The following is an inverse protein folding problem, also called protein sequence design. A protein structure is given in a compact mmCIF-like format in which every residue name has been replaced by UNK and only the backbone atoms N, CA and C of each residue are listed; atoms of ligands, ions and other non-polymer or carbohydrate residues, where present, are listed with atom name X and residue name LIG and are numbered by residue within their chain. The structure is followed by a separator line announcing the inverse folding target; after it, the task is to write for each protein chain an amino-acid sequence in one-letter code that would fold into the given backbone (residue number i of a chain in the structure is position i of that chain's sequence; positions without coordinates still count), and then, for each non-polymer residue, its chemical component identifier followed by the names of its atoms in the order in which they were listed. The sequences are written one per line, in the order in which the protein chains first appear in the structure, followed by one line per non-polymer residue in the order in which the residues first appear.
data_IF_863317726079
#
_entry.id   IF_863317726079
#
_cell.length_a   1.000
_cell.length_b   1.000
_cell.length_c   1.000
_cell.angle_alpha   90.00
_cell.angle_beta   90.00
_cell.angle_gamma   90.00
#
_symmetry.space_group_name_H-M   'P 1'
#
loop_
_entity.id
_entity.type
_entity.pdbx_description
1 polymer ?
#
# COMPACT_ATOMS: atom_id res chain seq x y z
N UNK A 1 -22.75 18.24 -25.78
CA UNK A 1 -21.59 18.65 -26.06
C UNK A 1 -21.16 17.74 -27.71
N UNK A 2 -20.43 18.25 -28.39
CA UNK A 2 -19.93 17.63 -29.81
C UNK A 2 -19.23 16.90 -29.60
N UNK A 3 -19.30 15.90 -30.50
CA UNK A 3 -18.79 14.80 -30.75
C UNK A 3 -17.05 14.74 -30.46
N UNK A 4 -16.51 15.98 -30.91
CA UNK A 4 -15.17 16.49 -30.48
C UNK A 4 -15.00 16.86 -29.49
N UNK A 5 -15.87 17.25 -28.66
CA UNK A 5 -15.19 17.61 -27.08
C UNK A 5 -15.46 16.40 -26.64
N UNK A 6 -16.32 15.31 -26.44
CA UNK A 6 -16.47 14.45 -25.70
C UNK A 6 -15.14 13.48 -25.88
N UNK A 7 -14.49 13.45 -27.09
CA UNK A 7 -12.93 12.69 -27.44
C UNK A 7 -12.23 13.40 -26.48
N UNK A 8 -12.03 14.56 -26.67
CA UNK A 8 -10.85 14.98 -26.45
C UNK A 8 -10.79 15.04 -24.76
N UNK A 9 -12.46 14.95 -24.16
CA UNK A 9 -12.14 14.70 -22.62
C UNK A 9 -12.01 13.23 -21.87
N UNK A 10 -12.38 12.11 -23.25
CA UNK A 10 -12.01 10.98 -22.86
C UNK A 10 -10.51 10.75 -23.08
N UNK A 11 -9.80 11.27 -23.85
CA UNK A 11 -7.98 11.09 -23.85
C UNK A 11 -7.71 11.67 -22.95
N UNK A 12 -8.11 13.24 -22.36
CA UNK A 12 -7.68 13.46 -21.28
C UNK A 12 -7.91 12.50 -20.21
N UNK A 13 -9.09 11.85 -19.74
CA UNK A 13 -9.36 10.97 -18.54
C UNK A 13 -8.43 9.92 -18.66
N UNK A 14 -8.27 9.19 -19.85
CA UNK A 14 -7.25 7.89 -20.71
C UNK A 14 -5.86 8.56 -20.08
N UNK A 15 -5.51 9.32 -20.21
CA UNK A 15 -3.98 10.07 -19.44
C UNK A 15 -4.07 10.12 -18.47
N UNK A 16 -4.66 10.90 -17.99
CA UNK A 16 -5.35 10.60 -16.27
C UNK A 16 -5.02 9.34 -15.60
N UNK A 17 -5.39 8.61 -16.11
CA UNK A 17 -5.43 7.23 -15.14
C UNK A 17 -4.15 6.25 -15.50
N UNK A 18 -3.41 6.58 -17.32
CA UNK A 18 -1.95 5.78 -17.26
C UNK A 18 -1.07 6.75 -16.06
N UNK A 19 -1.11 7.81 -15.56
CA UNK A 19 -0.74 8.53 -14.39
C UNK A 19 -0.78 8.24 -12.77
N UNK A 20 -2.18 7.54 -13.17
CA UNK A 20 -2.66 7.19 -11.58
C UNK A 20 -3.24 8.23 -10.82
N UNK A 21 -3.77 9.46 -11.60
CA UNK A 21 -4.13 10.96 -10.92
C UNK A 21 -5.71 10.99 -11.00
N UNK A 22 -6.66 10.05 -11.38
CA UNK A 22 -7.98 10.26 -11.83
C UNK A 22 -8.08 10.30 -10.33
N UNK A 23 -9.59 10.95 -9.95
CA UNK A 23 -10.27 11.17 -8.84
C UNK A 23 -11.66 10.13 -9.18
N UNK A 24 -12.06 9.54 -8.11
CA UNK A 24 -13.38 8.53 -8.38
C UNK A 24 -14.72 9.30 -9.40
N UNK A 25 -14.55 9.97 -9.24
CA UNK A 25 -15.45 10.93 -10.15
C UNK A 25 -15.24 10.75 -11.74
N UNK A 26 -14.20 10.89 -11.72
CA UNK A 26 -13.60 10.90 -13.42
C UNK A 26 -13.54 9.90 -13.58
N UNK A 27 -12.87 8.40 -12.95
CA UNK A 27 -13.23 7.41 -13.47
C UNK A 27 -14.19 6.66 -13.79
N UNK A 28 -15.23 7.20 -13.10
CA UNK A 28 -16.70 6.87 -13.67
C UNK A 28 -17.23 7.66 -14.89
N UNK A 29 -16.96 8.85 -15.05
CA UNK A 29 -16.69 9.73 -16.26
C UNK A 29 -16.29 9.15 -17.72
N UNK A 30 -15.09 8.54 -17.18
CA UNK A 30 -14.09 7.59 -18.21
C UNK A 30 -15.44 6.15 -18.26
N UNK A 31 -15.62 6.00 -17.70
CA UNK A 31 -16.35 4.47 -18.31
C UNK A 31 -17.76 5.15 -18.84
N UNK A 32 -18.19 5.95 -18.65
CA UNK A 32 -19.76 6.34 -19.34
C UNK A 32 -18.82 7.17 -20.52
N UNK A 33 -18.25 7.58 -20.74
CA UNK A 33 -17.97 8.27 -21.84
C UNK A 33 -16.95 7.21 -23.21
N UNK A 34 -16.51 5.71 -22.23
CA UNK A 34 -15.94 5.14 -23.27
C UNK A 34 -17.34 4.14 -24.19
N UNK A 35 -18.25 4.40 -22.97
CA UNK A 35 -19.74 3.68 -23.32
C UNK A 35 -20.62 4.34 -24.96
N UNK A 36 -20.29 5.72 -24.55
CA UNK A 36 -20.94 6.53 -25.13
C UNK A 36 -20.22 6.57 -27.00
N UNK A 37 -19.05 6.51 -26.54
CA UNK A 37 -17.80 6.33 -27.92
C UNK A 37 -18.12 4.57 -28.48
N UNK A 38 -18.36 4.00 -27.82
CA UNK A 38 -17.63 3.03 -28.52
C UNK A 38 -16.29 2.46 -28.41
N UNK A 39 -15.75 3.01 -27.28
CA UNK A 39 -14.34 3.24 -27.14
C UNK A 39 -13.99 2.01 -25.65
N UNK A 40 -13.02 1.54 -25.56
CA UNK A 40 -12.70 1.26 -24.50
C UNK A 40 -11.31 2.13 -24.31
N UNK A 41 -10.40 1.41 -23.27
CA UNK A 41 -9.70 2.89 -22.64
C UNK A 41 -8.10 2.68 -23.44
N UNK A 42 -7.70 3.35 -23.95
CA UNK A 42 -6.69 3.31 -25.07
C UNK A 42 -5.35 3.29 -24.40
N UNK A 43 -5.13 1.86 -24.84
CA UNK A 43 -3.46 1.12 -24.24
C UNK A 43 -2.78 2.29 -24.64
N UNK A 44 -2.84 2.87 -25.66
CA UNK A 44 -1.41 4.15 -26.03
C UNK A 44 -0.94 5.24 -24.90
N UNK A 45 -1.48 5.32 -24.36
CA UNK A 45 -1.30 6.40 -23.32
C UNK A 45 -0.46 5.52 -21.93
N UNK A 46 -1.31 4.24 -21.80
CA UNK A 46 -0.47 3.41 -20.94
C UNK A 46 1.21 2.98 -21.15
N UNK A 47 1.24 2.83 -22.53
CA UNK A 47 2.57 2.26 -22.98
C UNK A 47 3.32 3.44 -23.46
N UNK A 48 2.92 4.81 -23.12
CA UNK A 48 3.78 5.30 -23.00
C UNK A 48 4.15 6.36 -21.80
N UNK A 49 3.28 5.57 -20.93
CA UNK A 49 3.29 6.09 -19.13
C UNK A 49 4.52 5.20 -18.80
N UNK A 50 4.43 3.85 -19.59
CA UNK A 50 5.43 2.79 -18.99
C UNK A 50 6.82 2.90 -19.58
N UNK A 51 6.81 3.54 -21.01
CA UNK A 51 7.90 3.76 -21.85
C UNK A 51 8.82 4.53 -20.74
N UNK A 52 8.42 6.23 -20.40
CA UNK A 52 8.56 7.18 -19.59
C UNK A 52 9.41 6.42 -18.16
N UNK A 53 8.46 5.26 -17.71
CA UNK A 53 8.97 4.76 -16.62
C UNK A 53 9.94 4.05 -16.20
N UNK A 54 10.14 3.15 -17.61
CA UNK A 54 11.79 2.49 -17.78
C UNK A 54 12.67 2.85 -18.04
N UNK A 55 12.76 3.92 -18.76
CA UNK A 55 13.26 5.25 -19.19
C UNK A 55 14.04 6.07 -17.80
N UNK A 56 13.65 6.20 -17.10
CA UNK A 56 13.69 7.16 -15.86
C UNK A 56 14.47 6.23 -15.25
N UNK A 57 14.09 4.72 -14.64
CA UNK A 57 14.58 3.52 -13.98
C UNK A 57 16.20 3.03 -14.50
N UNK A 58 16.14 3.27 -16.37
CA UNK A 58 17.54 3.20 -16.74
C UNK A 58 18.33 3.97 -16.32
N UNK A 59 18.07 5.32 -16.19
CA UNK A 59 18.89 6.50 -15.91
C UNK A 59 19.69 6.42 -14.74
N UNK A 60 18.71 5.62 -13.69
CA UNK A 60 19.24 5.82 -12.24
C UNK A 60 19.96 4.62 -11.77
N UNK A 61 20.13 3.22 -12.48
CA UNK A 61 19.86 2.08 -12.22
C UNK A 61 21.15 1.25 -12.10
N UNK A 62 21.59 1.23 -10.73
CA UNK A 62 23.03 0.35 -10.57
C UNK A 62 22.87 -1.15 -11.81
N UNK A 63 23.80 -1.09 -12.83
CA UNK A 63 24.05 -2.43 -13.42
C UNK A 63 23.53 -3.86 -12.71
N UNK A 64 22.84 -4.45 -13.02
CA UNK A 64 22.20 -5.79 -12.65
C UNK A 64 23.32 -6.57 -12.50
N UNK A 65 23.44 -7.20 -11.35
CA UNK A 65 24.72 -8.30 -10.91
C UNK A 65 24.79 -9.67 -12.15
N UNK A 66 25.75 -9.72 -12.62
CA UNK A 66 26.38 -10.63 -13.46
C UNK A 66 25.53 -12.15 -13.73
N UNK A 67 25.42 -12.53 -12.18
CA UNK A 67 24.74 -13.79 -12.00
C UNK A 67 23.32 -13.87 -12.08
N UNK A 68 22.32 -12.45 -11.68
CA UNK A 68 20.86 -12.49 -11.96
C UNK A 68 20.55 -12.19 -13.88
N UNK A 69 21.34 -11.20 -14.55
CA UNK A 69 21.69 -11.10 -15.56
C UNK A 69 21.59 -12.95 -16.42
N UNK A 70 22.50 -13.33 -16.00
CA UNK A 70 22.70 -14.98 -16.62
C UNK A 70 21.63 -15.62 -16.83
N UNK A 71 20.72 -15.43 -15.35
CA UNK A 71 19.52 -16.14 -15.45
C UNK A 71 18.32 -15.74 -15.72
N UNK A 72 17.99 -14.25 -16.02
CA UNK A 72 17.04 -13.76 -16.72
C UNK A 72 17.67 -14.29 -18.50
N UNK A 73 18.70 -13.77 -18.97
CA UNK A 73 18.51 -14.93 -20.01
C UNK A 73 17.75 -16.33 -20.10
N UNK A 74 18.94 -16.97 -19.38
CA UNK A 74 18.34 -18.40 -19.57
C UNK A 74 16.69 -18.86 -19.36
N UNK A 75 15.96 -17.49 -18.54
CA UNK A 75 14.60 -17.74 -18.74
C UNK A 75 14.19 -17.29 -19.91
N UNK A 76 14.47 -16.14 -20.41
CA UNK A 76 14.01 -15.96 -21.83
C UNK A 76 14.53 -16.58 -22.76
N UNK A 77 15.46 -17.22 -22.85
CA UNK A 77 15.33 -18.03 -24.05
C UNK A 77 14.66 -19.73 -24.08
N UNK A 78 14.54 -19.81 -22.81
CA UNK A 78 13.67 -20.79 -22.22
C UNK A 78 12.08 -20.60 -22.63
N UNK A 79 11.71 -19.40 -22.69
CA UNK A 79 10.43 -18.87 -22.77
C UNK A 79 10.17 -18.96 -24.56
N UNK A 80 11.25 -18.18 -25.18
CA UNK A 80 11.28 -17.69 -26.54
C UNK A 80 11.29 -18.79 -27.80
N UNK A 81 11.94 -19.83 -27.06
CA UNK A 81 11.93 -21.28 -27.97
C UNK A 81 11.52 -22.35 -26.81
N UNK A 82 10.54 -22.49 -26.65
CA UNK A 82 10.03 -24.16 -25.74
C UNK A 82 10.41 -25.02 -26.65
N UNK A 83 10.93 -25.69 -26.47
CA UNK A 83 11.57 -27.31 -27.06
C UNK A 83 9.92 -27.65 -27.68
N UNK A 84 10.01 -28.14 -29.01
CA UNK A 84 8.56 -28.89 -29.59
C UNK A 84 8.44 -29.97 -28.06
N UNK A 85 7.38 -29.51 -27.87
CA UNK A 85 6.61 -30.59 -26.48
C UNK A 85 6.03 -31.84 -27.26
N UNK A 86 6.25 -33.02 -27.30
CA UNK A 86 5.82 -33.64 -28.14
C UNK A 86 4.05 -33.35 -27.26
N UNK A 87 3.15 -32.34 -27.77
CA UNK A 87 1.64 -32.57 -27.35
C UNK A 87 0.98 -34.20 -27.59
N UNK A 88 1.08 -34.58 -26.90
CA UNK A 88 -0.25 -36.24 -27.02
C UNK A 88 -1.62 -35.54 -26.78
N UNK A 89 -1.81 -34.91 -27.98
CA UNK A 89 -3.32 -34.58 -27.76
C UNK A 89 -4.16 -35.78 -27.44
N UNK A 90 -4.29 -34.85 -26.29
CA UNK A 90 -5.57 -36.12 -25.91
C UNK A 90 -6.88 -36.45 -27.12
N UNK A 91 -7.17 -37.02 -27.59
CA UNK A 91 -8.43 -37.44 -28.09
C UNK A 91 -9.68 -37.41 -27.47
N UNK A 92 -10.05 -35.91 -27.90
CA UNK A 92 -10.96 -34.56 -26.98
C UNK A 92 -12.74 -35.35 -27.90
N UNK A 93 -12.79 -36.56 -27.12
CA UNK A 93 -14.11 -37.56 -27.07
C UNK A 93 -15.11 -37.38 -26.05
N UNK A 94 -14.48 -36.71 -25.44
CA UNK A 94 -15.42 -36.25 -23.91
C UNK A 94 -15.77 -34.80 -23.72
N UNK A 95 -16.03 -33.87 -24.12
CA UNK A 95 -15.90 -32.26 -24.83
C UNK A 95 -17.70 -32.36 -25.08
N UNK A 96 -18.26 -32.84 -25.82
CA UNK A 96 -19.23 -32.63 -26.51
C UNK A 96 -20.50 -32.79 -25.89
N UNK A 97 -20.02 -34.08 -24.60
CA UNK A 97 -21.03 -34.57 -23.91
C UNK A 97 -21.14 -33.42 -22.78
N UNK A 98 -20.62 -32.81 -22.06
CA UNK A 98 -20.56 -32.21 -21.30
C UNK A 98 -21.04 -30.75 -21.81
N UNK A 99 -20.74 -30.41 -22.64
CA UNK A 99 -21.25 -29.18 -23.72
C UNK A 99 -23.10 -28.85 -24.21
N UNK A 100 -23.35 -29.93 -23.82
CA UNK A 100 -25.12 -30.03 -24.40
C UNK A 100 -25.93 -29.95 -22.90
N UNK A 101 -25.32 -29.84 -21.32
CA UNK A 101 -25.78 -29.72 -20.08
C UNK A 101 -26.02 -28.83 -19.92
N UNK A 102 -27.20 -28.30 -19.71
CA UNK A 102 -27.12 -25.97 -20.20
C UNK A 102 -26.94 -26.24 -17.89
N UNK A 103 -27.04 -27.52 -17.26
CA UNK A 103 -26.75 -27.16 -16.03
C UNK A 103 -25.40 -27.02 -15.66
N UNK A 104 -23.59 -27.64 -16.95
CA UNK A 104 -22.77 -27.40 -16.04
C UNK A 104 -22.25 -26.42 -16.97
N UNK A 105 -22.95 -25.02 -17.75
CA UNK A 105 -22.40 -24.01 -17.42
C UNK A 105 -21.98 -23.08 -16.27
N UNK A 106 -23.58 -23.56 -15.46
CA UNK A 106 -23.82 -22.84 -14.45
C UNK A 106 -22.81 -23.02 -13.16
N UNK A 107 -22.54 -24.27 -13.33
CA UNK A 107 -21.35 -25.15 -12.23
C UNK A 107 -20.05 -24.57 -12.71
N UNK A 108 -19.86 -24.21 -13.43
CA UNK A 108 -18.31 -24.11 -13.76
C UNK A 108 -17.98 -21.98 -13.85
N UNK A 109 -19.52 -21.72 -14.13
CA UNK A 109 -19.62 -19.88 -13.64
C UNK A 109 -19.42 -19.91 -12.23
N UNK A 110 -20.52 -20.82 -11.11
CA UNK A 110 -20.65 -20.94 -9.95
C UNK A 110 -19.17 -21.25 -9.46
N UNK A 111 -18.55 -22.18 -10.10
CA UNK A 111 -16.84 -22.39 -9.00
C UNK A 111 -15.96 -21.55 -9.78
N UNK A 112 -16.03 -21.06 -10.37
CA UNK A 112 -14.99 -19.87 -10.72
C UNK A 112 -15.34 -18.50 -10.31
N UNK A 113 -16.60 -18.32 -9.73
CA UNK A 113 -17.28 -17.03 -8.92
C UNK A 113 -16.62 -17.49 -7.75
N UNK A 114 -16.79 -18.54 -6.85
CA UNK A 114 -16.36 -19.22 -5.32
C UNK A 114 -14.87 -19.14 -5.45
N UNK A 115 -14.51 -19.13 -6.71
CA UNK A 115 -12.72 -19.28 -6.67
C UNK A 115 -12.18 -17.98 -6.64
N UNK A 116 -12.73 -16.89 -7.50
CA UNK A 116 -12.85 -15.74 -7.41
C UNK A 116 -12.73 -14.83 -6.26
N UNK A 117 -13.84 -15.30 -5.43
CA UNK A 117 -14.10 -14.84 -4.32
C UNK A 117 -13.45 -15.34 -2.73
N UNK A 118 -12.86 -16.48 -2.95
CA UNK A 118 -11.94 -16.73 -2.30
C UNK A 118 -10.63 -16.33 -2.17
N UNK A 119 -10.17 -16.27 -3.55
CA UNK A 119 -8.64 -15.52 -3.95
C UNK A 119 -9.37 -13.85 -3.01
N UNK A 120 -9.94 -13.36 -3.73
CA UNK A 120 -10.29 -11.96 -3.11
C UNK A 120 -11.14 -11.52 -1.70
N UNK A 121 -10.52 -12.67 -0.67
CA UNK A 121 -10.87 -12.69 0.38
C UNK A 121 -9.76 -11.83 0.84
N UNK A 122 -9.64 -10.23 0.90
CA UNK A 122 -9.09 -9.63 1.98
C UNK A 122 -9.47 -9.67 3.49
N UNK A 123 -8.39 -10.08 3.82
CA UNK A 123 -8.64 -10.85 5.60
C UNK A 123 -8.87 -9.56 6.17
N UNK A 124 -10.27 -9.39 6.16
CA UNK A 124 -11.05 -8.20 7.38
C UNK A 124 -9.36 -7.86 8.62
N UNK A 125 -9.06 -6.09 7.98
CA UNK A 125 -7.53 -5.88 8.97
C UNK A 125 -8.19 -6.38 10.67
N UNK A 126 -7.02 -7.01 11.23
CA UNK A 126 -7.03 -7.77 12.40
C UNK A 126 -6.83 -6.59 13.31
N UNK A 127 -7.68 -6.21 14.36
CA UNK A 127 -7.83 -5.11 15.42
C UNK A 127 -6.44 -4.76 16.08
N UNK A 128 -6.17 -3.52 16.11
CA UNK A 128 -4.93 -3.03 16.28
C UNK A 128 -4.47 -3.78 17.75
N UNK A 129 -4.79 -4.30 18.55
CA UNK A 129 -4.25 -4.94 19.74
C UNK A 129 -3.78 -6.45 19.38
N UNK A 130 -4.62 -7.18 18.45
CA UNK A 130 -4.77 -8.29 18.11
C UNK A 130 -3.32 -8.37 16.83
N UNK A 131 -3.70 -7.46 15.94
CA UNK A 131 -2.48 -7.00 15.12
C UNK A 131 -0.91 -6.94 15.93
N UNK A 132 -0.50 -5.77 16.88
CA UNK A 132 -0.08 -6.25 17.65
C UNK A 132 0.85 -7.35 18.73
N UNK A 133 -0.14 -8.05 18.91
CA UNK A 133 0.22 -9.13 19.31
C UNK A 133 0.78 -10.55 18.51
N UNK A 134 0.26 -10.11 17.40
CA UNK A 134 0.99 -11.39 16.09
C UNK A 134 2.24 -10.79 15.72
N UNK A 135 2.21 -9.35 15.77
CA UNK A 135 3.88 -8.78 15.11
C UNK A 135 4.50 -9.31 16.95
N UNK A 136 4.39 -9.43 17.77
CA UNK A 136 6.08 -9.82 18.51
C UNK A 136 5.81 -11.08 18.46
N UNK A 137 5.20 -12.32 18.24
CA UNK A 137 4.93 -13.62 17.88
C UNK A 137 6.02 -13.80 16.64
N UNK A 138 5.73 -12.60 15.83
CA UNK A 138 6.37 -13.29 14.55
C UNK A 138 7.11 -12.71 14.56
N UNK A 139 7.87 -11.45 15.02
CA UNK A 139 9.42 -10.66 14.04
C UNK A 139 10.04 -11.42 15.08
N UNK A 140 11.31 -11.55 14.48
CA UNK A 140 12.38 -11.96 14.84
C UNK A 140 13.45 -10.64 15.00
N UNK A 141 13.33 -10.06 15.03
CA UNK A 141 13.84 -8.73 14.71
C UNK A 141 13.27 -7.28 15.65
N UNK A 142 12.01 -7.61 16.61
CA UNK A 142 11.65 -6.88 16.87
C UNK A 142 11.89 -5.50 18.08
N UNK A 143 12.30 -4.68 17.66
CA UNK A 143 12.37 -3.59 18.65
C UNK A 143 10.99 -2.96 19.29
N UNK A 144 11.59 -2.62 20.88
CA UNK A 144 10.51 -2.42 21.82
C UNK A 144 11.48 -1.46 22.71
N UNK A 145 10.37 -0.23 22.56
CA UNK A 145 10.82 1.13 23.31
C UNK A 145 9.54 1.59 24.41
N UNK A 146 10.16 2.20 25.47
CA UNK A 146 9.02 2.67 26.44
C UNK A 146 8.95 4.23 26.04
N UNK A 147 7.74 5.16 25.61
CA UNK A 147 7.07 6.31 25.35
C UNK A 147 7.34 7.17 26.86
N UNK A 148 8.54 8.09 27.05
CA UNK A 148 8.36 9.04 28.27
C UNK A 148 7.35 9.68 27.50
N UNK A 149 6.46 10.87 28.82
CA UNK A 149 5.94 12.30 28.60
C UNK A 149 6.76 13.52 28.84
N UNK A 150 6.52 14.41 28.10
CA UNK A 150 7.36 15.46 27.84
C UNK A 150 6.54 16.79 28.44
N UNK A 151 7.15 17.53 29.20
CA UNK A 151 6.50 19.07 28.73
C UNK A 151 5.36 18.96 29.97
N UNK A 152 3.98 19.36 29.53
CA UNK A 152 2.93 19.06 29.62
C UNK A 152 2.62 17.80 29.98
N UNK A 153 3.04 16.71 28.99
CA UNK A 153 2.38 15.80 29.00
C UNK A 153 3.14 14.52 29.92
N UNK A 154 3.35 14.88 31.49
CA UNK A 154 4.43 13.68 32.10
C UNK A 154 3.70 12.85 32.27
N UNK A 155 2.35 12.34 32.10
CA UNK A 155 1.37 11.13 32.23
C UNK A 155 1.47 10.43 30.77
N UNK A 156 2.08 11.24 29.81
CA UNK A 156 2.05 10.02 28.63
C UNK A 156 3.05 9.23 29.01
N UNK A 157 2.36 8.23 28.53
CA UNK A 157 3.62 6.96 28.95
C UNK A 157 3.02 5.84 27.72
N UNK A 158 3.39 4.64 27.68
CA UNK A 158 3.24 3.83 26.69
C UNK A 158 4.19 3.11 25.74
N UNK A 159 4.32 2.09 25.22
CA UNK A 159 5.44 1.54 24.05
C UNK A 159 5.11 1.36 22.81
N UNK A 160 6.50 1.09 22.28
CA UNK A 160 6.53 1.24 20.77
C UNK A 160 6.94 -0.21 20.37
N UNK A 161 6.46 -1.01 19.43
CA UNK A 161 6.98 -2.11 18.66
C UNK A 161 7.14 -1.89 17.59
N UNK A 162 8.36 -2.22 16.87
CA UNK A 162 8.66 -2.43 15.63
C UNK A 162 9.04 -3.63 14.96
N UNK A 163 9.12 -3.64 13.87
CA UNK A 163 9.96 -4.82 12.92
C UNK A 163 10.56 -3.76 11.23
N UNK A 164 11.40 -3.96 11.34
CA UNK A 164 12.51 -3.53 10.41
C UNK A 164 12.17 -4.51 8.90
N UNK A 165 12.09 -6.05 9.77
CA UNK A 165 12.15 -6.83 8.56
C UNK A 165 10.76 -6.98 7.37
N UNK A 166 9.61 -6.60 8.51
CA UNK A 166 7.96 -6.74 8.41
C UNK A 166 7.49 -5.07 7.91
N UNK A 167 8.54 -4.14 7.86
CA UNK A 167 8.09 -2.72 7.97
C UNK A 167 6.70 -1.93 8.88
N UNK A 168 7.04 -3.05 10.02
CA UNK A 168 5.16 -3.10 10.43
C UNK A 168 5.59 -2.31 12.18
N UNK A 169 4.51 -1.66 12.61
CA UNK A 169 4.83 -1.19 14.30
C UNK A 169 3.31 -0.84 14.99
N UNK A 170 3.53 -1.19 15.88
CA UNK A 170 2.40 -0.63 16.73
C UNK A 170 2.94 0.39 17.70
N UNK A 171 1.41 1.30 18.78
CA UNK A 171 2.59 2.11 19.32
C UNK A 171 0.87 1.67 20.89
N UNK A 172 1.49 0.99 21.87
CA UNK A 172 0.20 1.05 23.11
C UNK A 172 0.69 2.15 23.86
N UNK A 173 -0.61 3.03 23.82
CA UNK A 173 -0.19 4.47 24.54
C UNK A 173 -1.37 4.59 25.81
N UNK A 174 -0.76 5.41 26.82
CA UNK A 174 -2.18 5.76 27.73
C UNK A 174 -1.67 7.05 28.50
N UNK A 175 -2.33 7.74 29.23
CA UNK A 175 -2.21 9.05 29.91
C UNK A 175 -2.34 9.93 29.31
N UNK A 176 -2.13 10.01 27.60
CA UNK A 176 -2.58 11.32 26.78
C UNK A 176 -3.64 11.28 26.77
N UNK A 177 -3.97 12.97 26.12
CA UNK A 177 -5.18 13.87 26.63
C UNK A 177 -6.20 13.00 25.26
N UNK A 178 -7.13 12.99 25.50
CA UNK A 178 -8.02 13.12 24.25
C UNK A 178 -8.15 14.41 23.56
N UNK A 179 -8.02 14.28 22.11
CA UNK A 179 -8.06 15.39 20.95
C UNK A 179 -9.26 15.45 20.18
N UNK A 180 -9.56 16.78 19.87
CA UNK A 180 -10.63 17.36 19.10
C UNK A 180 -9.50 16.85 17.81
N UNK A 181 -10.15 15.99 17.04
CA UNK A 181 -9.21 15.94 15.15
C UNK A 181 -9.49 17.49 14.68
N UNK A 182 -10.51 18.07 14.75
CA UNK A 182 -10.97 19.35 14.22
C UNK A 182 -9.64 20.54 14.66
N UNK A 183 -9.65 20.45 15.87
CA UNK A 183 -8.37 21.73 16.58
C UNK A 183 -7.20 20.95 16.33
N UNK A 184 -6.72 20.14 16.74
CA UNK A 184 -5.83 19.51 16.38
C UNK A 184 -5.87 17.83 16.79
N UNK A 185 -4.25 17.44 15.98
CA UNK A 185 -4.24 15.97 16.31
C UNK A 185 -2.85 15.31 16.30
N UNK A 186 -2.23 13.69 17.07
CA UNK A 186 -1.45 13.69 17.39
C UNK A 186 -0.55 13.31 15.73
N UNK A 187 0.64 13.29 15.99
CA UNK A 187 1.83 12.93 14.81
C UNK A 187 2.65 12.12 15.22
N UNK A 188 2.99 10.81 14.36
CA UNK A 188 3.84 10.27 14.89
C UNK A 188 5.54 10.70 13.92
N UNK A 189 6.21 10.78 14.51
CA UNK A 189 7.60 11.00 13.86
C UNK A 189 8.48 9.95 14.12
N UNK A 190 9.63 9.58 13.28
CA UNK A 190 10.62 8.17 13.74
C UNK A 190 11.77 8.84 12.73
N UNK A 191 12.70 9.14 14.12
CA UNK A 191 13.82 9.33 13.51
C UNK A 191 14.66 8.40 13.46
N UNK A 192 15.16 8.06 11.58
CA UNK A 192 16.00 6.89 10.91
C UNK A 192 17.36 7.65 10.56
N UNK A 193 18.61 6.49 11.36
CA UNK A 193 19.91 7.00 11.54
C UNK A 193 20.83 7.26 9.86
N UNK A 194 19.79 6.46 8.61
CA UNK A 194 20.61 6.34 7.83
C UNK A 194 19.98 7.64 6.95
N UNK A 195 18.94 8.50 7.94
CA UNK A 195 18.49 9.89 7.00
C UNK A 195 19.13 11.07 7.53
N UNK A 196 18.39 12.64 7.06
CA UNK A 196 19.09 13.60 7.76
C UNK A 196 18.38 13.84 8.83
N UNK A 197 18.77 13.81 10.28
CA UNK A 197 18.28 14.07 11.81
C UNK A 197 17.32 15.41 11.54
N UNK A 198 16.90 16.26 10.91
CA UNK A 198 16.36 17.21 10.43
C UNK A 198 15.25 16.75 9.35
N UNK A 199 14.92 15.49 8.96
CA UNK A 199 13.97 15.18 8.00
C UNK A 199 13.16 13.88 8.77
N UNK A 200 12.96 13.98 9.87
CA UNK A 200 12.63 12.29 10.75
C UNK A 200 10.91 12.11 9.60
N UNK A 201 10.70 10.65 9.69
CA UNK A 201 9.80 10.15 8.53
C UNK A 201 8.70 9.94 9.47
N UNK A 202 7.72 10.96 8.55
CA UNK A 202 6.18 10.53 9.16
C UNK A 202 5.44 9.12 9.20
N UNK A 203 5.70 8.74 10.87
CA UNK A 203 4.94 7.59 10.97
C UNK A 203 3.39 7.85 11.38
N UNK A 204 2.64 8.71 10.88
CA UNK A 204 0.87 9.06 10.77
C UNK A 204 0.60 9.72 11.70
N UNK A 205 -0.57 10.24 11.44
CA UNK A 205 -1.73 11.33 12.00
C UNK A 205 -2.77 10.12 12.79
N UNK A 206 -2.95 10.35 14.34
CA UNK A 206 -3.26 9.49 15.14
C UNK A 206 -4.50 10.73 16.54
N UNK A 207 -5.81 9.94 16.80
CA UNK A 207 -6.29 10.29 17.65
C UNK A 207 -6.68 9.42 19.23
N UNK A 208 -6.63 10.58 20.32
CA UNK A 208 -7.08 9.93 21.62
C UNK A 208 -8.40 10.15 21.65
N UNK A 209 -8.89 8.75 21.72
CA UNK A 209 -10.29 8.69 22.62
C UNK A 209 -11.07 9.51 23.82
N UNK A 210 -11.75 9.60 24.08
CA UNK A 210 -12.38 10.53 24.96
C UNK A 210 -12.49 9.83 26.49
N UNK A 211 -12.67 8.18 26.35
CA UNK A 211 -12.71 7.72 27.37
C UNK A 211 -11.55 7.03 28.02
N UNK A 212 -10.83 7.47 28.42
CA UNK A 212 -9.23 7.85 28.80
C UNK A 212 -8.96 6.31 28.90
N UNK A 213 -9.40 5.09 28.27
CA UNK A 213 -8.81 4.19 27.74
C UNK A 213 -6.92 3.46 27.12
N UNK A 214 -6.59 2.91 27.35
CA UNK A 214 -5.23 2.69 26.80
C UNK A 214 -5.64 2.13 25.44
N UNK A 215 -4.89 3.43 24.07
CA UNK A 215 -5.25 2.95 23.09
C UNK A 215 -4.00 1.88 21.97
N UNK A 216 -4.13 1.50 21.19
CA UNK A 216 -3.26 0.63 20.22
C UNK A 216 -3.31 1.23 18.74
N UNK A 217 -2.49 2.28 18.47
CA UNK A 217 -1.92 2.93 17.09
C UNK A 217 -1.16 2.04 16.36
N UNK A 218 -1.48 1.60 15.00
CA UNK A 218 -0.77 1.38 14.21
C UNK A 218 0.03 2.24 13.55
N UNK A 219 1.90 2.05 13.48
CA UNK A 219 1.98 3.04 12.81
C UNK A 219 2.47 2.95 11.41
N UNK A 220 1.79 3.90 10.58
CA UNK A 220 1.78 4.39 9.06
C UNK A 220 3.05 5.14 8.43
N UNK A 221 4.22 4.71 8.68
CA UNK A 221 5.49 5.31 8.01
C UNK A 221 5.67 5.22 6.52
N UNK A 222 5.58 6.67 6.55
CA UNK A 222 5.25 6.77 4.45
C UNK A 222 6.83 6.30 3.91
N UNK A 223 7.54 5.89 4.88
CA UNK A 223 9.11 6.30 3.56
C UNK A 223 9.46 3.75 4.76
N UNK A 224 10.25 3.65 4.06
CA UNK A 224 10.70 2.21 4.49
C UNK A 224 11.67 3.28 5.33
N UNK A 225 12.09 2.34 6.74
CA UNK A 225 12.70 2.71 7.80
C UNK A 225 14.10 1.88 8.19
N UNK A 226 14.91 2.12 8.59
CA UNK A 226 16.19 1.30 8.56
C UNK A 226 16.82 1.85 9.97
N UNK A 227 16.36 0.98 11.16
CA UNK A 227 16.97 0.57 12.38
C UNK A 227 16.47 1.74 13.53
N UNK A 228 15.46 2.50 13.08
CA UNK A 228 14.56 3.55 13.62
C UNK A 228 15.18 3.56 14.97
N UNK A 229 15.64 5.20 15.51
CA UNK A 229 16.62 5.55 16.90
C UNK A 229 15.63 5.99 17.70
N UNK A 230 14.87 6.59 17.43
CA UNK A 230 13.79 7.35 18.58
C UNK A 230 12.46 7.09 17.53
N UNK A 231 10.98 7.54 18.17
CA UNK A 231 10.02 8.02 18.07
C UNK A 231 9.29 9.19 19.05
N UNK A 232 9.15 9.70 18.11
CA UNK A 232 8.59 11.49 18.85
C UNK A 232 6.69 11.33 18.94
N UNK A 233 6.16 11.68 19.45
CA UNK A 233 5.01 12.01 19.02
C UNK A 233 4.99 13.76 19.80
N UNK A 234 4.25 14.26 18.64
CA UNK A 234 3.79 16.03 18.61
C UNK A 234 2.38 15.68 18.88
N UNK A 235 1.72 17.15 18.88
CA UNK A 235 0.37 17.52 18.58
C UNK A 235 0.30 18.55 17.81
N UNK A 236 -0.23 18.26 16.86
CA UNK A 236 -0.27 19.43 15.50
C UNK A 236 -1.59 19.50 15.00
N UNK A 237 -1.42 20.64 14.13
CA UNK A 237 -3.05 20.66 13.44
C UNK A 237 -3.26 19.74 12.71
N UNK A 238 -4.77 19.79 12.52
CA UNK A 238 -5.45 18.67 11.21
C UNK A 238 -5.10 18.31 10.49
N UNK A 239 -4.87 16.70 10.14
CA UNK A 239 -4.20 16.53 8.99
C UNK A 239 -2.70 16.58 9.16
N UNK A 240 -1.88 16.41 10.70
CA UNK A 240 -0.76 16.74 10.52
C UNK A 240 -0.07 18.18 9.84
N UNK A 241 1.64 18.03 10.29
CA UNK A 241 2.27 19.08 9.12
C UNK A 241 3.20 17.75 8.27
N UNK A 242 3.71 18.78 7.10
CA UNK A 242 5.25 17.86 6.49
C UNK A 242 6.43 18.05 7.34
N UNK A 243 6.53 18.76 7.94
CA UNK A 243 7.76 19.39 8.81
C UNK A 243 7.05 20.16 9.87
N UNK A 244 7.57 19.31 11.42
CA UNK A 244 6.94 19.87 12.41
C UNK A 244 7.98 20.33 13.20
N UNK A 245 7.82 22.06 13.20
CA UNK A 245 8.43 23.09 14.50
C UNK A 245 8.61 22.06 15.71
N UNK A 246 7.88 21.41 16.17
CA UNK A 246 8.17 20.59 17.73
C UNK A 246 7.90 21.55 18.65
N UNK A 247 7.02 22.16 18.21
CA UNK A 247 6.47 22.92 19.69
C UNK A 247 5.65 22.74 20.51
N UNK A 248 4.81 21.53 20.32
CA UNK A 248 4.87 20.61 21.40
C UNK A 248 4.58 19.16 21.34
N UNK A 249 6.11 19.03 22.01
CA UNK A 249 6.25 17.94 22.06
C UNK A 249 5.39 16.84 23.32
N UNK A 250 4.92 15.43 23.28
CA UNK A 250 4.55 15.18 23.78
C UNK A 250 4.49 13.42 24.22
N UNK A 251 5.54 12.64 24.08
CA UNK A 251 6.06 11.80 24.34
C UNK A 251 7.65 11.64 23.35
N UNK A 252 8.47 11.05 23.87
CA UNK A 252 9.59 10.17 22.86
C UNK A 252 9.89 8.79 23.56
N UNK A 253 10.21 8.25 22.68
CA UNK A 253 10.24 6.65 22.78
C UNK A 253 12.19 6.74 22.28
N UNK A 254 12.96 6.71 22.89
CA UNK A 254 14.76 6.47 21.98
C UNK A 254 15.41 5.38 22.93
N UNK A 255 16.59 4.98 22.65
CA UNK A 255 17.34 4.17 23.24
C UNK A 255 17.69 4.60 24.29
#
# INVERSE_FOLDING_TARGET
MNPSDLKIRFDELCAGRALGDLSVEEGRELVELGTQLGAGPDSAFELLAASLEVESVQASAAPLPAHLAARLQTWADETANPAPQNIIRPQVSTWKIIARNPISGWTAAAAAIIFSLLLTRKESPLPPEQAATRLRTEAADLIERKFEGLGDFKQAGGKVIWSDALQQGYMTLSGIPANDPKRAQYQLWIVDPTRDADAPVDGGVFDIPSDGSPVVVPIEAKLALNQPQAFVITLEQPGGVVKSKQEKVVALAKN
#
